data_IF_955679896735
#
_entry.id   IF_955679896735
#
_cell.length_a   1.000
_cell.length_b   1.000
_cell.length_c   1.000
_cell.angle_alpha   90.00
_cell.angle_beta   90.00
_cell.angle_gamma   90.00
#
_symmetry.space_group_name_H-M   'P 1'
#
loop_
_entity.id
_entity.type
_entity.pdbx_description
1 polymer ?
#
# COMPACT_ATOMS: atom_id res chain seq x y z
N UNK A 1 11.25 36.96 -11.66
CA UNK A 1 10.82 38.28 -11.32
C UNK A 1 10.25 39.09 -13.04
N UNK A 2 9.14 39.05 -12.52
CA UNK A 2 8.12 39.69 -14.13
C UNK A 2 7.58 41.02 -14.04
N UNK A 3 7.38 41.89 -14.92
CA UNK A 3 6.70 42.93 -15.26
C UNK A 3 4.83 43.01 -15.45
N UNK A 4 4.46 41.87 -14.85
CA UNK A 4 3.17 41.23 -14.38
C UNK A 4 2.52 40.51 -16.37
N UNK A 5 3.28 40.85 -17.35
CA UNK A 5 2.76 41.01 -18.91
C UNK A 5 3.67 39.62 -19.29
N UNK A 6 4.73 39.91 -18.99
CA UNK A 6 6.06 39.20 -19.26
C UNK A 6 7.43 38.62 -18.11
N UNK A 7 7.49 37.31 -18.59
CA UNK A 7 8.68 36.39 -17.74
C UNK A 7 10.01 37.82 -17.80
N UNK A 8 10.46 38.38 -16.90
CA UNK A 8 12.16 38.96 -16.92
C UNK A 8 13.04 38.02 -17.63
N UNK A 9 13.90 38.36 -18.73
CA UNK A 9 14.44 37.30 -19.03
C UNK A 9 15.96 37.69 -18.44
N UNK A 10 16.14 36.40 -17.08
CA UNK A 10 17.30 36.86 -16.96
C UNK A 10 18.55 35.77 -17.18
N UNK A 11 18.78 35.68 -18.56
CA UNK A 11 19.66 35.39 -18.76
C UNK A 11 20.47 36.23 -19.36
N UNK A 12 20.46 37.28 -20.01
CA UNK A 12 20.49 38.48 -20.51
C UNK A 12 21.75 39.48 -19.13
N UNK A 13 20.65 39.13 -17.97
CA UNK A 13 21.33 39.95 -16.77
C UNK A 13 22.31 38.97 -16.38
N UNK A 14 22.12 37.90 -16.22
CA UNK A 14 22.88 36.69 -15.96
C UNK A 14 24.70 37.05 -16.71
N UNK A 15 24.32 36.87 -18.13
CA UNK A 15 25.46 37.29 -18.97
C UNK A 15 26.16 38.36 -18.91
N UNK A 16 25.35 39.92 -18.56
CA UNK A 16 26.04 40.90 -18.18
C UNK A 16 26.47 40.98 -16.94
N UNK A 17 26.50 40.20 -15.88
CA UNK A 17 27.21 39.91 -14.49
C UNK A 17 28.28 38.93 -14.80
N UNK A 18 28.66 38.09 -15.88
CA UNK A 18 29.79 37.77 -16.23
C UNK A 18 30.80 38.26 -17.18
N UNK A 19 29.93 39.14 -17.59
CA UNK A 19 30.87 40.43 -18.56
C UNK A 19 31.23 41.05 -17.62
N UNK A 20 31.48 41.25 -16.42
CA UNK A 20 32.09 42.80 -15.88
C UNK A 20 31.21 43.71 -15.34
N UNK A 21 29.94 43.93 -16.16
CA UNK A 21 29.62 45.12 -16.13
C UNK A 21 29.31 46.01 -14.50
N UNK A 22 29.73 47.12 -14.18
CA UNK A 22 30.00 47.61 -12.76
C UNK A 22 28.49 47.44 -11.88
N UNK A 23 27.04 48.08 -12.98
CA UNK A 23 26.09 48.13 -12.67
C UNK A 23 24.86 46.59 -12.29
N UNK A 24 25.44 45.86 -13.31
CA UNK A 24 24.60 44.19 -12.42
C UNK A 24 25.83 43.29 -11.02
N UNK A 25 26.95 43.77 -11.05
CA UNK A 25 27.77 43.47 -9.94
C UNK A 25 26.81 43.71 -8.79
N UNK A 26 26.69 45.00 -8.42
CA UNK A 26 26.20 45.30 -7.36
C UNK A 26 24.28 44.60 -6.93
N UNK A 27 23.81 44.09 -6.35
CA UNK A 27 22.98 43.61 -5.83
C UNK A 27 21.37 44.76 -5.81
N UNK A 28 21.84 45.96 -5.75
CA UNK A 28 20.78 46.83 -5.77
C UNK A 28 20.15 46.57 -7.17
N UNK A 29 20.06 46.51 -8.10
CA UNK A 29 19.29 45.96 -9.47
C UNK A 29 18.34 44.53 -9.35
N UNK A 30 18.96 43.70 -8.76
CA UNK A 30 18.20 42.27 -8.77
C UNK A 30 17.05 42.81 -7.60
N UNK A 31 17.29 43.49 -6.57
CA UNK A 31 17.01 43.79 -5.04
C UNK A 31 15.68 44.74 -5.54
N UNK A 32 15.72 45.89 -6.86
CA UNK A 32 14.77 46.64 -6.88
C UNK A 32 13.60 45.64 -8.08
N UNK A 33 14.05 44.95 -9.03
CA UNK A 33 13.44 43.86 -9.86
C UNK A 33 12.20 42.94 -8.77
N UNK A 34 13.23 42.31 -7.72
CA UNK A 34 12.47 41.81 -6.93
C UNK A 34 11.19 42.51 -6.12
N UNK A 35 11.29 44.13 -5.35
CA UNK A 35 10.49 44.87 -5.14
C UNK A 35 8.98 45.34 -6.39
N UNK A 36 9.55 45.68 -7.16
CA UNK A 36 8.84 45.83 -8.33
C UNK A 36 8.02 44.32 -8.71
N UNK A 37 8.60 43.58 -8.62
CA UNK A 37 7.70 42.35 -8.86
C UNK A 37 6.22 42.42 -7.60
N UNK A 38 6.99 42.38 -6.53
CA UNK A 38 6.19 41.87 -4.93
C UNK A 38 5.27 43.30 -5.23
N UNK A 39 5.02 44.36 -5.67
CA UNK A 39 4.31 45.38 -5.59
C UNK A 39 2.91 45.04 -7.16
N UNK A 40 3.82 44.59 -7.93
CA UNK A 40 3.08 44.22 -9.18
C UNK A 40 2.45 43.09 -8.54
N UNK A 41 2.37 42.11 -7.93
CA UNK A 41 1.99 40.85 -7.62
C UNK A 41 0.37 41.03 -6.14
N UNK A 42 1.39 42.06 -5.01
CA UNK A 42 0.00 42.89 -4.63
C UNK A 42 -0.65 43.49 -4.86
N UNK A 43 -0.34 44.38 -6.40
CA UNK A 43 -1.74 45.14 -6.93
C UNK A 43 -2.98 44.26 -8.12
N UNK A 44 -2.44 43.16 -8.20
CA UNK A 44 -3.07 42.19 -9.00
C UNK A 44 -3.81 41.20 -7.93
N UNK A 45 -3.16 41.16 -6.56
CA UNK A 45 -3.87 40.40 -5.96
C UNK A 45 -5.52 41.38 -5.20
N UNK A 46 -5.08 42.60 -4.76
CA UNK A 46 -6.44 43.70 -4.93
C UNK A 46 -7.10 43.90 -6.03
N UNK A 47 -6.13 43.50 -7.16
CA UNK A 47 -7.48 43.91 -8.44
C UNK A 47 -8.69 42.71 -8.00
N UNK A 48 -7.90 41.76 -8.11
CA UNK A 48 -8.68 39.85 -8.37
C UNK A 48 -9.78 40.40 -7.15
N UNK A 49 -9.82 40.70 -6.11
CA UNK A 49 -10.66 41.02 -4.90
C UNK A 49 -11.48 41.86 -4.87
N UNK A 50 -10.75 43.15 -5.66
CA UNK A 50 -12.42 44.12 -5.96
C UNK A 50 -13.19 43.41 -7.16
N UNK A 51 -12.40 42.51 -7.89
CA UNK A 51 -13.52 41.71 -9.43
C UNK A 51 -14.10 40.94 -8.61
N UNK A 52 -13.64 39.93 -7.55
CA UNK A 52 -14.83 39.24 -7.15
C UNK A 52 -15.61 39.90 -6.42
N UNK A 53 -15.37 41.05 -5.89
CA UNK A 53 -16.57 42.16 -4.60
C UNK A 53 -17.21 42.43 -5.77
N UNK A 54 -17.30 42.76 -7.22
CA UNK A 54 -18.32 43.32 -8.29
C UNK A 54 -19.24 42.47 -8.86
N UNK A 55 -18.36 41.05 -9.09
CA UNK A 55 -19.33 40.19 -9.94
C UNK A 55 -20.40 39.51 -8.66
N UNK A 56 -20.06 39.57 -7.39
CA UNK A 56 -20.77 39.19 -6.41
C UNK A 56 -22.68 40.21 -6.28
N UNK A 57 -21.95 40.99 -6.91
CA UNK A 57 -22.83 42.66 -6.74
C UNK A 57 -24.18 42.28 -8.03
N UNK A 58 -24.03 41.52 -9.05
CA UNK A 58 -24.63 41.56 -10.31
C UNK A 58 -25.17 40.46 -10.51
N UNK A 59 -25.60 39.19 -9.41
CA UNK A 59 -26.56 38.03 -9.44
C UNK A 59 -27.92 38.47 -8.55
N UNK A 60 -28.07 38.71 -9.24
CA UNK A 60 -29.96 39.32 -8.33
C UNK A 60 -31.02 38.94 -8.94
N UNK A 61 -31.07 37.89 -9.83
CA UNK A 61 -32.64 37.29 -10.46
C UNK A 61 -31.67 35.78 -11.31
N UNK A 62 -32.94 34.49 -10.44
CA UNK A 62 -33.99 34.59 -10.92
C UNK A 62 -34.63 33.28 -9.86
N UNK A 63 -36.06 34.27 -9.63
CA UNK A 63 -37.30 33.01 -9.24
C UNK A 63 -37.50 31.49 -10.32
N UNK A 64 -37.02 30.29 -9.75
CA UNK A 64 -37.89 28.95 -9.86
C UNK A 64 -37.62 28.26 -9.13
N UNK A 65 -37.90 27.92 -7.71
CA UNK A 65 -38.97 26.81 -7.86
C UNK A 65 -37.84 25.19 -7.22
N UNK A 66 -37.77 25.46 -6.38
CA UNK A 66 -37.89 23.75 -5.81
C UNK A 66 -37.21 23.23 -4.34
N UNK A 67 -38.64 23.85 -4.02
CA UNK A 67 -38.44 22.94 -1.98
C UNK A 67 -37.06 22.30 -1.79
N UNK A 68 -36.63 22.07 -0.14
CA UNK A 68 -37.12 22.51 0.63
C UNK A 68 -36.72 22.58 1.82
N UNK A 69 -37.01 23.33 2.95
CA UNK A 69 -36.75 23.44 4.52
C UNK A 69 -36.46 21.56 5.26
N UNK A 70 -35.73 21.55 6.36
CA UNK A 70 -35.72 22.54 7.52
C UNK A 70 -33.85 22.50 8.10
N UNK A 71 -33.93 23.94 8.58
CA UNK A 71 -32.92 23.85 9.75
C UNK A 71 -33.70 23.28 10.79
N UNK A 72 -32.74 23.12 12.08
CA UNK A 72 -32.81 23.48 13.57
C UNK A 72 -31.47 23.80 14.12
N UNK A 73 -31.34 24.77 14.45
CA UNK A 73 -30.68 26.18 15.15
C UNK A 73 -30.52 25.71 16.50
N UNK A 74 -29.69 25.91 16.80
CA UNK A 74 -29.32 25.82 18.45
C UNK A 74 -28.09 27.06 18.60
N UNK A 75 -28.01 28.46 19.49
CA UNK A 75 -26.30 29.00 19.70
C UNK A 75 -26.37 29.35 21.23
N UNK A 76 -24.95 29.79 21.10
CA UNK A 76 -24.84 30.13 22.57
C UNK A 76 -23.60 29.16 22.93
N UNK A 77 -22.11 29.97 23.16
CA UNK A 77 -21.75 31.51 23.33
C UNK A 77 -20.46 31.44 23.66
N UNK A 78 -19.63 32.54 23.38
CA UNK A 78 -18.66 33.63 24.22
C UNK A 78 -17.15 32.31 24.70
N UNK A 79 -16.32 32.54 23.72
CA UNK A 79 -15.45 33.66 24.63
C UNK A 79 -13.70 33.92 23.86
N UNK A 80 -13.52 35.12 23.46
CA UNK A 80 -12.70 35.77 22.69
C UNK A 80 -10.92 35.09 23.73
N UNK A 81 -10.39 34.26 23.11
CA UNK A 81 -8.80 34.04 23.15
C UNK A 81 -7.99 34.52 22.14
N UNK A 82 -7.20 35.43 22.15
CA UNK A 82 -6.33 35.98 20.75
C UNK A 82 -4.98 34.85 21.03
N UNK A 83 -5.09 33.51 19.95
CA UNK A 83 -4.39 32.84 19.90
C UNK A 83 -2.91 33.39 18.94
N UNK A 84 -2.27 34.47 19.37
CA UNK A 84 -1.34 34.43 18.98
C UNK A 84 -0.84 33.42 17.06
N UNK A 85 -0.96 34.06 16.22
CA UNK A 85 -0.75 33.55 15.33
C UNK A 85 1.59 33.53 15.12
N UNK A 86 1.72 32.28 15.60
CA UNK A 86 3.19 32.14 15.25
C UNK A 86 3.12 31.97 14.10
N UNK A 87 4.32 32.96 13.40
CA UNK A 87 4.59 32.69 12.24
C UNK A 87 5.90 31.86 11.54
N UNK A 88 5.29 30.17 11.87
CA UNK A 88 6.18 29.30 11.36
C UNK A 88 7.06 29.83 9.82
N UNK A 89 8.51 29.86 10.53
CA UNK A 89 9.00 29.53 9.28
C UNK A 89 8.85 28.41 8.26
N UNK A 90 8.44 28.32 7.26
CA UNK A 90 8.80 27.18 6.52
C UNK A 90 9.77 26.27 6.93
N UNK A 91 9.42 25.25 7.13
CA UNK A 91 10.20 24.21 7.54
C UNK A 91 11.51 23.74 6.31
N UNK A 92 12.82 23.71 6.57
CA UNK A 92 13.23 23.14 5.27
C UNK A 92 13.34 21.89 5.22
N UNK A 93 13.85 21.19 3.93
CA UNK A 93 13.79 19.87 3.67
C UNK A 93 14.03 18.70 4.69
N UNK A 94 15.58 19.42 5.31
CA UNK A 94 16.05 18.72 5.90
C UNK A 94 15.55 18.22 7.23
N UNK A 95 14.69 19.55 7.77
CA UNK A 95 13.86 19.37 8.86
C UNK A 95 12.82 18.52 8.57
N UNK A 96 12.26 18.58 7.65
CA UNK A 96 11.10 17.48 6.97
C UNK A 96 11.29 16.41 6.79
N UNK A 97 12.46 15.91 6.44
CA UNK A 97 13.21 14.72 7.05
C UNK A 97 13.21 14.01 8.08
N UNK A 98 13.87 14.87 9.26
CA UNK A 98 14.22 14.60 10.33
C UNK A 98 12.59 14.04 11.05
N UNK A 99 11.91 15.08 10.56
CA UNK A 99 10.30 15.25 11.18
C UNK A 99 9.41 13.44 10.82
N UNK A 100 9.86 13.43 9.49
CA UNK A 100 9.37 12.25 8.95
C UNK A 100 9.94 10.84 9.45
N UNK A 101 10.92 10.89 9.80
CA UNK A 101 12.08 9.71 10.23
C UNK A 101 11.30 9.94 11.47
N UNK A 102 10.84 10.38 12.38
CA UNK A 102 10.32 10.40 13.88
C UNK A 102 9.47 9.31 14.50
N UNK A 103 8.74 8.63 13.19
CA UNK A 103 8.12 7.87 13.39
C UNK A 103 7.80 6.75 12.45
N UNK A 104 8.92 6.46 11.57
CA UNK A 104 8.77 5.71 10.10
C UNK A 104 9.56 4.58 10.57
N UNK A 105 8.55 3.51 9.84
CA UNK A 105 9.46 2.05 9.69
C UNK A 105 9.85 1.48 7.96
N UNK A 106 10.99 1.31 8.37
CA UNK A 106 11.65 0.87 6.99
C UNK A 106 10.65 0.16 6.10
N UNK A 107 11.11 0.37 4.68
CA UNK A 107 10.64 -0.51 3.42
C UNK A 107 11.52 -1.54 2.95
N UNK A 108 11.93 -2.71 3.57
CA UNK A 108 13.33 -3.22 3.18
C UNK A 108 13.73 -3.77 1.58
N UNK A 109 12.02 -3.63 1.43
CA UNK A 109 11.75 -4.37 0.22
C UNK A 109 12.48 -3.17 -1.31
N UNK A 110 12.52 -1.99 -0.80
CA UNK A 110 12.84 -0.71 -1.49
C UNK A 110 14.43 -0.02 -1.34
N UNK A 111 15.13 -0.97 -0.64
CA UNK A 111 16.27 -0.35 0.13
C UNK A 111 17.37 -0.84 -0.89
N UNK A 112 17.57 -0.32 -1.64
CA UNK A 112 18.54 -0.61 -2.90
C UNK A 112 18.88 0.54 -3.92
N UNK A 113 19.94 -0.22 -5.17
CA UNK A 113 20.78 0.97 -5.93
C UNK A 113 19.87 0.29 -7.04
N UNK A 114 19.24 1.54 -7.83
CA UNK A 114 18.19 1.51 -8.40
C UNK A 114 19.27 2.08 -9.76
N UNK A 115 19.05 1.53 -11.32
CA UNK A 115 19.26 2.12 -12.54
C UNK A 115 18.15 1.32 -13.56
N UNK A 116 18.16 2.27 -14.55
CA UNK A 116 17.45 1.95 -15.58
C UNK A 116 18.50 1.86 -16.74
N UNK A 117 18.32 0.85 -17.68
CA UNK A 117 19.11 0.53 -19.08
C UNK A 117 18.48 1.60 -19.87
N UNK A 118 19.20 2.28 -20.74
CA UNK A 118 19.38 3.52 -21.52
C UNK A 118 18.88 5.20 -21.17
N UNK A 119 18.85 5.04 -19.80
CA UNK A 119 19.06 6.11 -19.22
C UNK A 119 20.12 6.44 -18.30
N UNK A 120 20.93 7.66 -18.98
CA UNK A 120 22.27 8.54 -18.40
C UNK A 120 22.32 8.46 -16.99
N UNK A 121 23.30 8.32 -16.53
CA UNK A 121 23.25 8.86 -15.09
C UNK A 121 24.04 7.61 -14.03
N UNK A 122 24.22 8.33 -12.91
CA UNK A 122 25.13 7.48 -11.87
C UNK A 122 23.48 6.40 -10.95
N UNK A 123 23.95 5.12 -10.66
CA UNK A 123 22.56 4.55 -9.90
C UNK A 123 22.21 5.51 -8.79
N UNK A 124 20.56 5.43 -8.56
CA UNK A 124 19.73 6.13 -7.42
C UNK A 124 20.33 5.02 -6.01
N UNK A 125 21.02 5.54 -4.98
CA UNK A 125 20.56 4.40 -3.51
C UNK A 125 19.60 5.28 -3.25
N UNK A 126 18.41 4.42 -3.00
CA UNK A 126 17.33 4.44 -2.36
C UNK A 126 17.17 4.01 -0.97
N UNK A 127 16.73 4.70 0.01
CA UNK A 127 16.12 4.06 1.33
C UNK A 127 14.63 4.51 1.72
N UNK A 128 13.76 3.33 2.00
CA UNK A 128 12.19 3.66 1.87
C UNK A 128 11.90 3.80 3.44
N UNK A 129 10.90 4.73 3.66
CA UNK A 129 9.81 4.59 5.29
C UNK A 129 8.78 4.54 4.90
N UNK A 130 7.86 3.63 5.83
CA UNK A 130 7.10 3.90 5.85
C UNK A 130 6.71 5.15 7.22
N UNK A 131 5.52 5.52 6.88
CA UNK A 131 5.30 7.19 7.91
C UNK A 131 3.96 7.28 8.54
N UNK A 132 3.63 7.39 9.65
CA UNK A 132 2.55 7.49 10.42
C UNK A 132 1.39 8.57 10.01
N UNK A 133 2.59 10.40 10.08
CA UNK A 133 1.42 11.06 9.27
C UNK A 133 1.70 11.62 7.87
N UNK A 134 0.58 12.05 7.94
CA UNK A 134 0.07 12.76 6.29
C UNK A 134 1.50 13.62 5.79
N UNK A 135 1.68 13.08 4.33
CA UNK A 135 3.09 13.60 3.49
C UNK A 135 2.43 15.06 3.21
N UNK A 136 3.16 16.15 3.20
CA UNK A 136 2.87 17.13 2.67
C UNK A 136 4.18 18.27 2.66
N UNK A 137 5.29 17.66 1.41
CA UNK A 137 5.91 18.52 1.34
C UNK A 137 6.18 19.82 0.70
N UNK A 138 5.27 20.23 -0.24
CA UNK A 138 4.57 21.01 -0.37
C UNK A 138 3.06 22.21 0.25
N UNK A 139 3.19 21.39 0.95
CA UNK A 139 1.59 22.15 1.31
C UNK A 139 0.36 21.34 1.27
N UNK A 140 0.74 20.31 -0.03
CA UNK A 140 -0.30 19.65 -1.02
C UNK A 140 -0.02 18.41 -0.47
N UNK A 141 -1.05 17.34 0.21
CA UNK A 141 -0.96 15.93 0.49
C UNK A 141 -0.20 14.88 -0.74
N UNK A 142 0.26 14.15 -0.57
CA UNK A 142 1.00 12.99 -1.44
C UNK A 142 0.92 11.92 -1.03
N UNK A 143 0.67 10.80 -1.35
CA UNK A 143 1.03 9.48 -0.97
C UNK A 143 2.21 9.24 -1.21
N UNK A 144 2.98 9.51 -1.85
CA UNK A 144 4.53 9.54 -1.50
C UNK A 144 5.97 10.62 -1.94
N UNK A 145 6.48 11.07 -1.30
CA UNK A 145 7.59 11.75 -1.30
C UNK A 145 9.07 11.12 -1.57
N UNK A 146 9.54 11.19 -2.59
CA UNK A 146 11.15 11.04 -2.86
C UNK A 146 11.81 12.33 -2.84
N UNK A 147 13.15 12.71 -1.91
CA UNK A 147 13.98 13.44 -2.10
C UNK A 147 15.41 13.18 -1.64
N UNK A 148 16.23 14.19 -2.16
CA UNK A 148 17.83 13.88 -2.30
C UNK A 148 18.62 14.17 -0.60
N UNK A 149 19.10 13.52 -0.18
CA UNK A 149 19.57 13.59 0.98
C UNK A 149 21.50 13.81 0.81
N UNK A 150 22.01 14.47 1.56
CA UNK A 150 23.63 15.00 1.72
C UNK A 150 24.47 13.26 1.58
N UNK A 151 25.10 13.38 0.59
CA UNK A 151 26.04 12.57 -0.42
C UNK A 151 25.21 11.69 -1.62
N UNK A 152 24.85 11.98 -1.89
CA UNK A 152 24.15 12.00 -3.29
C UNK A 152 22.84 10.15 -3.02
N UNK A 153 22.53 9.83 -1.49
CA UNK A 153 21.06 8.83 -0.92
C UNK A 153 20.05 9.59 -1.35
N UNK A 154 19.11 9.18 -1.43
CA UNK A 154 17.61 9.38 -1.73
C UNK A 154 16.85 8.97 -0.47
N UNK A 155 15.69 9.24 -0.07
CA UNK A 155 14.63 8.76 0.55
C UNK A 155 13.67 8.83 0.45
N UNK A 156 12.48 7.82 0.52
CA UNK A 156 11.15 7.91 -0.17
C UNK A 156 10.32 7.85 1.07
N UNK A 157 9.44 8.62 1.23
CA UNK A 157 8.22 8.33 2.40
C UNK A 157 6.99 8.18 2.38
N UNK A 158 6.19 7.20 2.74
CA UNK A 158 5.34 7.25 2.11
C UNK A 158 3.97 6.73 3.35
N UNK A 159 2.76 7.54 2.63
CA UNK A 159 1.51 7.48 3.40
C UNK A 159 0.88 6.76 3.37
N UNK A 160 0.93 5.52 3.98
CA UNK A 160 -0.75 4.36 3.44
C UNK A 160 -2.00 4.81 4.32
N UNK A 161 -2.01 6.13 5.10
CA UNK A 161 -3.26 6.56 5.32
C UNK A 161 -4.14 7.86 4.44
N UNK A 162 -3.05 7.67 2.92
CA UNK A 162 -3.57 8.42 1.77
C UNK A 162 -4.84 7.52 0.97
N UNK A 163 -5.74 9.04 0.98
CA UNK A 163 -6.89 8.20 0.22
C UNK A 163 -6.64 7.35 -0.83
N UNK A 164 -5.76 7.77 -1.74
CA UNK A 164 -5.24 6.91 -2.92
C UNK A 164 -4.84 5.62 -2.59
N UNK A 165 -4.21 4.99 -1.64
CA UNK A 165 -4.17 3.80 -1.12
C UNK A 165 -5.35 2.87 -0.27
N UNK A 166 -6.94 3.72 0.14
CA UNK A 166 -7.78 3.37 0.43
C UNK A 166 -8.94 3.06 -0.66
N UNK A 167 -8.52 3.75 -1.31
CA UNK A 167 -9.84 4.28 -2.87
C UNK A 167 -9.03 2.91 -3.80
N UNK A 168 -7.67 2.84 -4.35
CA UNK A 168 -7.22 1.76 -5.31
C UNK A 168 -6.07 0.85 -4.56
N UNK A 169 -6.35 -0.51 -5.61
CA UNK A 169 -5.43 -1.70 -5.31
C UNK A 169 -4.02 -1.05 -5.97
N UNK A 170 -3.52 -0.38 -5.64
CA UNK A 170 -2.06 0.00 -6.04
C UNK A 170 -1.08 -0.25 -4.96
N UNK A 171 -0.15 -1.28 -4.78
CA UNK A 171 0.83 -1.25 -3.85
C UNK A 171 1.53 -0.19 -3.86
N UNK A 172 2.12 0.26 -2.66
CA UNK A 172 2.94 1.19 -2.21
C UNK A 172 4.26 1.74 -2.81
N UNK A 173 4.75 0.42 -3.25
CA UNK A 173 6.36 0.07 -3.85
C UNK A 173 5.81 0.46 -5.13
N UNK A 174 5.01 0.50 -6.16
CA UNK A 174 4.42 0.66 -7.22
C UNK A 174 4.37 2.17 -7.23
N UNK A 175 3.81 3.02 -6.05
CA UNK A 175 4.21 4.43 -6.52
C UNK A 175 5.55 5.25 -6.22
N UNK A 176 5.94 4.34 -5.30
CA UNK A 176 7.63 4.23 -5.11
C UNK A 176 8.49 4.45 -6.52
N UNK A 177 8.27 3.39 -7.26
CA UNK A 177 9.10 3.10 -7.75
C UNK A 177 8.86 3.93 -9.63
N UNK A 178 6.99 4.75 -9.67
CA UNK A 178 6.67 5.16 -10.94
C UNK A 178 7.29 6.58 -10.25
N UNK A 179 7.53 7.03 -8.71
CA UNK A 179 8.34 8.18 -8.80
C UNK A 179 9.35 8.36 -9.00
N UNK A 180 10.17 6.92 -8.53
CA UNK A 180 11.73 6.95 -8.68
C UNK A 180 12.34 7.03 -10.54
N UNK A 181 11.44 6.43 -11.64
CA UNK A 181 11.26 6.58 -12.99
C UNK A 181 11.18 8.38 -13.35
N UNK A 182 10.32 8.62 -12.86
CA UNK A 182 10.32 10.13 -13.13
C UNK A 182 11.32 10.71 -12.74
N UNK A 183 12.08 11.01 -11.64
CA UNK A 183 13.09 11.35 -11.29
C UNK A 183 14.38 10.73 -12.23
N UNK A 184 14.48 9.69 -12.58
CA UNK A 184 15.36 9.27 -13.22
C UNK A 184 14.97 9.95 -14.87
N UNK A 185 14.40 10.71 -15.34
CA UNK A 185 14.20 10.69 -16.80
C UNK A 185 14.63 12.39 -16.63
N UNK A 186 13.78 12.93 -14.94
CA UNK A 186 14.22 14.47 -14.97
C UNK A 186 15.99 14.52 -15.26
N UNK A 187 16.42 13.57 -14.72
CA UNK A 187 18.00 13.98 -14.27
C UNK A 187 18.49 13.10 -15.59
N UNK A 188 18.24 12.69 -16.46
CA UNK A 188 18.63 12.21 -17.81
C UNK A 188 18.54 14.01 -18.26
N UNK A 189 17.61 14.93 -18.58
CA UNK A 189 17.80 15.89 -19.06
C UNK A 189 17.56 16.05 -20.34
N UNK A 190 16.53 14.95 -20.92
CA UNK A 190 16.21 14.45 -22.08
C UNK A 190 17.53 13.86 -23.02
N UNK A 191 18.36 13.09 -22.42
CA UNK A 191 19.27 12.48 -23.30
C UNK A 191 18.59 10.92 -23.44
N UNK A 192 17.63 10.62 -23.18
CA UNK A 192 17.16 9.27 -23.13
C UNK A 192 15.34 9.49 -23.95
N UNK A 193 15.49 8.26 -24.78
CA UNK A 193 14.27 8.49 -25.28
C UNK A 193 13.04 7.50 -24.79
N UNK A 194 13.56 6.66 -23.79
CA UNK A 194 12.98 5.54 -23.08
C UNK A 194 11.67 5.69 -22.46
N UNK A 195 10.69 5.20 -22.73
CA UNK A 195 9.01 5.78 -22.16
C UNK A 195 9.57 5.76 -20.53
N UNK A 196 8.93 6.48 -19.37
CA UNK A 196 8.59 6.33 -18.42
C UNK A 196 8.11 4.86 -18.22
N UNK A 197 6.91 4.26 -18.51
CA UNK A 197 6.61 3.17 -18.52
C UNK A 197 7.46 2.04 -18.74
N UNK A 198 8.48 2.18 -19.89
CA UNK A 198 9.26 0.55 -20.03
C UNK A 198 10.34 0.96 -18.66
N UNK A 199 10.57 2.44 -18.55
CA UNK A 199 11.38 2.36 -17.26
C UNK A 199 10.99 1.62 -15.69
N UNK A 200 9.77 2.36 -15.87
CA UNK A 200 9.02 1.94 -14.54
C UNK A 200 8.64 0.50 -14.45
N UNK A 201 8.51 -0.24 -15.48
CA UNK A 201 8.45 -1.97 -15.52
C UNK A 201 9.67 -2.48 -15.57
N UNK A 202 11.19 -2.03 -16.27
CA UNK A 202 12.56 -2.36 -16.00
C UNK A 202 12.30 -2.60 -13.98
N UNK A 203 12.69 -1.36 -13.71
CA UNK A 203 12.17 -1.28 -12.04
C UNK A 203 11.31 -2.45 -11.29
N UNK A 204 10.26 -2.68 -11.74
CA UNK A 204 9.69 -3.60 -11.16
C UNK A 204 10.33 -4.85 -11.22
N UNK A 205 10.00 -5.11 -12.60
CA UNK A 205 10.83 -6.51 -12.86
C UNK A 205 12.04 -6.57 -12.31
N UNK A 206 13.16 -6.12 -11.91
CA UNK A 206 14.30 -6.20 -11.24
C UNK A 206 14.63 -5.85 -10.05
N UNK A 207 13.62 -5.26 -9.32
CA UNK A 207 13.54 -5.07 -7.75
C UNK A 207 12.35 -5.42 -6.72
N UNK A 208 11.38 -5.79 -7.75
CA UNK A 208 10.08 -6.33 -7.04
C UNK A 208 9.66 -7.60 -7.48
N UNK A 209 10.60 -8.40 -8.02
CA UNK A 209 10.72 -9.94 -7.89
C UNK A 209 9.73 -10.69 -6.76
N UNK A 210 9.58 -9.95 -5.81
CA UNK A 210 8.26 -10.16 -4.24
C UNK A 210 7.06 -9.88 -4.74
N UNK A 211 6.93 -9.18 -5.65
CA UNK A 211 5.46 -9.14 -6.09
C UNK A 211 4.81 -9.77 -7.89
N UNK A 212 5.63 -10.65 -7.85
CA UNK A 212 5.33 -10.82 -9.11
C UNK A 212 4.05 -12.36 -8.84
N UNK A 213 3.43 -12.18 -9.91
CA UNK A 213 2.24 -13.00 -9.77
C UNK A 213 2.60 -14.36 -10.46
N UNK A 214 3.89 -15.27 -9.96
CA UNK A 214 4.33 -15.98 -10.38
C UNK A 214 4.17 -17.51 -9.54
N UNK A 215 3.38 -18.59 -10.54
CA UNK A 215 3.71 -19.62 -10.08
C UNK A 215 4.29 -20.47 -9.24
N UNK A 216 5.38 -20.49 -9.92
CA UNK A 216 6.79 -20.88 -9.30
C UNK A 216 6.79 -20.46 -8.27
N UNK A 217 6.36 -19.40 -7.85
CA UNK A 217 6.56 -18.99 -6.42
C UNK A 217 5.23 -19.23 -5.11
N UNK A 218 4.26 -19.32 -5.98
CA UNK A 218 2.51 -19.10 -5.02
C UNK A 218 2.44 -20.82 -4.91
N UNK A 219 2.86 -21.52 -5.74
CA UNK A 219 2.50 -22.96 -5.24
C UNK A 219 3.71 -23.55 -4.11
N UNK A 220 5.07 -23.37 -4.13
CA UNK A 220 5.39 -23.37 -3.29
C UNK A 220 5.11 -22.68 -1.60
N UNK A 221 4.72 -21.66 -1.12
CA UNK A 221 4.34 -20.85 -0.85
C UNK A 221 2.77 -21.66 -0.16
N UNK A 222 1.71 -21.73 -1.15
CA UNK A 222 0.67 -22.49 -0.61
C UNK A 222 1.04 -23.73 0.15
N UNK A 223 1.89 -24.61 -0.69
CA UNK A 223 2.40 -26.13 -0.37
C UNK A 223 2.82 -25.70 1.07
N UNK A 224 3.59 -24.96 2.09
CA UNK A 224 3.86 -24.94 3.12
C UNK A 224 2.89 -24.21 3.86
N UNK A 225 2.17 -23.16 3.75
CA UNK A 225 0.97 -22.96 4.86
C UNK A 225 0.24 -24.19 4.83
N UNK A 226 -0.25 -24.87 3.86
CA UNK A 226 -1.31 -25.94 3.97
C UNK A 226 -0.16 -27.25 5.01
N UNK A 227 0.90 -27.22 5.20
CA UNK A 227 0.74 -28.09 5.48
C UNK A 227 1.51 -27.56 6.96
N UNK A 228 1.66 -26.54 7.48
CA UNK A 228 1.77 -25.69 8.38
C UNK A 228 0.09 -25.83 9.39
N UNK A 229 -0.64 -25.37 8.72
CA UNK A 229 -1.99 -25.49 9.37
C UNK A 229 -2.35 -27.25 9.41
N UNK A 230 -2.05 -28.15 8.28
CA UNK A 230 -2.58 -28.89 8.99
C UNK A 230 -1.61 -30.40 9.86
N UNK A 231 -0.18 -30.15 10.28
CA UNK A 231 0.19 -29.91 11.34
C UNK A 231 -0.35 -29.60 12.52
N UNK A 232 -0.81 -28.61 12.51
CA UNK A 232 -1.75 -27.58 13.64
C UNK A 232 -3.14 -27.90 13.88
N UNK A 233 -3.83 -28.77 13.02
CA UNK A 233 -4.57 -29.46 12.49
C UNK A 233 -4.86 -30.76 13.92
N UNK A 234 -3.75 -31.43 13.73
CA UNK A 234 -3.64 -32.64 14.48
C UNK A 234 -3.54 -32.46 16.12
N UNK A 235 -3.70 -31.27 16.83
CA UNK A 235 -4.37 -30.40 17.99
C UNK A 235 -5.27 -30.74 18.34
N UNK A 236 -5.87 -29.39 16.91
CA UNK A 236 -7.11 -29.19 17.27
C UNK A 236 -8.52 -30.46 17.35
N UNK A 237 -7.96 -31.75 16.79
CA UNK A 237 -8.97 -32.89 16.35
C UNK A 237 -8.79 -33.87 17.79
N UNK A 238 -8.10 -34.02 19.10
CA UNK A 238 -8.16 -34.67 19.88
C UNK A 238 -9.35 -35.26 20.67
N UNK A 239 -10.26 -34.44 20.92
CA UNK A 239 -11.75 -34.86 20.99
C UNK A 239 -12.16 -35.92 20.46
N UNK A 240 -12.02 -35.87 19.22
CA UNK A 240 -12.64 -36.62 18.22
C UNK A 240 -11.87 -37.00 17.04
N UNK A 241 -10.99 -37.78 16.61
CA UNK A 241 -9.73 -37.25 15.62
C UNK A 241 -10.46 -38.23 14.54
N UNK A 242 -11.25 -39.65 14.66
CA UNK A 242 -12.14 -39.76 13.07
C UNK A 242 -12.96 -39.28 12.87
N UNK A 243 -13.65 -38.21 13.35
CA UNK A 243 -15.02 -37.52 12.50
C UNK A 243 -14.41 -37.12 11.37
N UNK A 244 -13.81 -36.35 10.98
CA UNK A 244 -13.02 -35.51 9.59
C UNK A 244 -12.50 -36.79 8.51
N UNK A 245 -12.08 -37.97 9.40
CA UNK A 245 -11.66 -38.98 8.58
C UNK A 245 -12.99 -40.41 7.85
N UNK A 246 -14.44 -39.70 8.99
CA UNK A 246 -15.27 -41.17 8.49
C UNK A 246 -16.58 -39.95 8.17
N UNK A 247 -16.66 -38.73 7.92
CA UNK A 247 -17.93 -37.77 7.78
C UNK A 247 -17.10 -37.46 6.64
N UNK A 248 -16.28 -36.11 6.50
CA UNK A 248 -15.49 -35.97 5.62
C UNK A 248 -15.41 -35.80 4.27
N UNK A 249 -14.26 -36.95 4.71
CA UNK A 249 -13.37 -37.76 3.46
C UNK A 249 -14.06 -38.70 2.55
N UNK A 250 -14.03 -38.93 1.88
CA UNK A 250 -14.86 -39.18 0.26
C UNK A 250 -14.33 -41.34 0.36
N UNK A 251 -14.90 -41.93 -0.05
CA UNK A 251 -14.07 -43.21 -0.47
C UNK A 251 -12.37 -43.08 -0.85
N UNK A 252 -12.71 -42.42 -2.08
CA UNK A 252 -11.55 -42.29 -3.04
C UNK A 252 -10.63 -41.08 -2.38
N UNK A 253 -10.84 -40.28 -1.75
CA UNK A 253 -10.12 -39.63 -0.59
C UNK A 253 -9.22 -40.46 0.74
N UNK A 254 -10.12 -41.15 1.24
CA UNK A 254 -9.70 -42.43 2.60
C UNK A 254 -8.53 -42.84 1.81
N UNK A 255 -8.93 -43.39 0.47
CA UNK A 255 -8.04 -44.78 -0.26
C UNK A 255 -6.52 -44.04 -0.19
N UNK A 256 -6.42 -42.52 -0.96
CA UNK A 256 -5.32 -41.52 -1.46
C UNK A 256 -4.70 -41.20 -0.14
N UNK A 257 -5.46 -41.07 1.43
CA UNK A 257 -4.53 -40.73 2.17
C UNK A 257 -4.32 -41.79 3.15
N UNK A 258 -4.63 -43.23 2.78
CA UNK A 258 -4.20 -44.35 3.03
C UNK A 258 -3.28 -44.81 2.32
N UNK A 259 -2.53 -44.71 1.38
CA UNK A 259 -1.77 -45.05 0.58
C UNK A 259 -0.33 -43.55 1.15
N UNK A 260 -0.67 -42.64 1.28
CA UNK A 260 0.64 -41.30 1.60
C UNK A 260 0.44 -42.01 3.64
N UNK A 261 -0.57 -42.65 3.75
CA UNK A 261 0.12 -42.92 5.33
C UNK A 261 1.05 -44.01 5.05
N UNK A 262 0.66 -45.03 4.47
CA UNK A 262 1.31 -45.93 3.80
C UNK A 262 2.99 -45.72 3.29
N UNK A 263 3.25 -45.16 2.59
CA UNK A 263 4.34 -44.03 2.27
C UNK A 263 5.15 -43.41 2.63
N UNK A 264 4.33 -42.43 4.25
CA UNK A 264 4.88 -41.11 4.49
C UNK A 264 5.73 -42.05 5.99
N UNK A 265 4.82 -42.89 6.56
CA UNK A 265 4.72 -43.55 8.27
C UNK A 265 5.06 -44.75 7.95
N UNK A 266 5.25 -45.60 6.63
CA UNK A 266 6.09 -47.00 6.60
C UNK A 266 5.46 -47.75 7.46
N UNK A 267 3.95 -47.58 7.65
CA UNK A 267 2.81 -48.38 8.58
C UNK A 267 1.92 -48.92 7.86
N UNK A 268 1.29 -49.83 7.99
CA UNK A 268 0.13 -50.65 7.64
C UNK A 268 -1.16 -50.31 8.54
N UNK A 269 -1.14 -49.91 9.80
CA UNK A 269 -1.69 -49.87 10.24
C UNK A 269 -2.55 -48.69 10.45
N UNK A 270 -3.25 -48.05 9.04
CA UNK A 270 -4.13 -47.04 9.18
C UNK A 270 -5.39 -46.65 10.19
N UNK A 271 -5.79 -47.43 10.72
CA UNK A 271 -6.69 -47.02 11.39
C UNK A 271 -5.96 -46.40 13.00
N UNK A 272 -4.99 -46.95 13.77
CA UNK A 272 -3.86 -46.21 14.35
C UNK A 272 -3.78 -45.13 14.43
N UNK A 273 -3.40 -44.67 13.02
CA UNK A 273 -2.65 -43.42 12.34
C UNK A 273 -4.32 -42.16 12.36
N UNK A 274 -5.46 -42.80 12.15
CA UNK A 274 -7.02 -42.15 12.11
C UNK A 274 -7.24 -41.92 13.57
N UNK A 275 -7.19 -42.94 14.68
CA UNK A 275 -7.24 -42.41 16.01
C UNK A 275 -6.47 -41.62 16.55
N UNK A 276 -5.16 -41.06 15.99
CA UNK A 276 -4.30 -40.35 16.82
C UNK A 276 -4.23 -39.51 15.90
N UNK A 277 -5.30 -39.15 15.20
CA UNK A 277 -5.35 -37.71 13.92
C UNK A 277 -3.95 -37.46 13.19
N UNK A 278 -3.00 -37.78 13.06
CA UNK A 278 -1.90 -37.86 12.32
C UNK A 278 -2.38 -38.35 10.85
N UNK A 279 -3.55 -38.32 10.30
CA UNK A 279 -3.37 -38.82 8.92
C UNK A 279 -4.16 -36.75 8.65
N UNK A 280 -4.23 -36.67 8.89
CA UNK A 280 -4.42 -35.07 8.66
C UNK A 280 -3.12 -34.37 7.97
N UNK A 281 -2.31 -34.73 8.57
CA UNK A 281 -0.97 -34.51 8.13
C UNK A 281 -0.70 -35.25 6.50
N UNK A 282 -1.57 -36.10 5.89
CA UNK A 282 -1.26 -36.72 4.70
C UNK A 282 -2.81 -36.55 3.89
N UNK A 283 -3.68 -35.95 4.29
CA UNK A 283 -4.61 -35.60 3.21
C UNK A 283 -4.79 -34.54 2.67
N UNK A 284 -5.15 -34.55 1.11
CA UNK A 284 -4.76 -34.09 0.32
C UNK A 284 -5.59 -32.41 0.46
N UNK A 285 -4.78 -31.22 0.41
CA UNK A 285 -4.88 -29.95 0.89
C UNK A 285 -5.94 -29.40 0.57
N UNK A 286 -6.73 -29.78 -0.65
CA UNK A 286 -8.30 -29.73 -1.01
C UNK A 286 -9.48 -29.74 -0.26
N UNK A 287 -9.12 -30.78 0.83
CA UNK A 287 -10.10 -31.03 1.41
C UNK A 287 -9.82 -30.36 2.80
N UNK A 288 -9.13 -29.71 3.60
CA UNK A 288 -8.75 -29.01 4.81
C UNK A 288 -10.10 -27.88 4.86
N UNK A 289 -10.43 -27.18 3.34
CA UNK A 289 -11.78 -26.43 3.78
C UNK A 289 -13.03 -27.20 4.20
N UNK A 290 -13.05 -28.25 3.40
CA UNK A 290 -14.31 -28.93 3.96
C UNK A 290 -14.20 -29.41 5.28
N UNK A 291 -13.02 -29.84 5.80
CA UNK A 291 -12.85 -30.76 7.18
C UNK A 291 -13.18 -29.08 7.95
N UNK A 292 -12.39 -28.34 8.07
CA UNK A 292 -12.89 -27.11 8.45
C UNK A 292 -14.03 -26.74 8.45
N UNK A 293 -15.37 -26.80 7.78
CA UNK A 293 -16.24 -26.46 7.25
C UNK A 293 -17.42 -27.25 8.20
N UNK A 294 -17.28 -28.45 7.84
CA UNK A 294 -17.92 -29.54 8.41
C UNK A 294 -17.93 -29.27 10.19
N UNK A 295 -16.31 -29.33 10.56
CA UNK A 295 -16.41 -28.96 12.18
C UNK A 295 -15.72 -27.63 12.33
N UNK A 296 -16.17 -26.38 12.48
CA UNK A 296 -15.58 -25.39 12.94
C UNK A 296 -15.45 -25.23 14.19
N UNK A 297 -16.30 -25.84 15.15
CA UNK A 297 -15.61 -25.41 16.85
C UNK A 297 -14.16 -26.15 17.37
N UNK A 298 -14.21 -27.00 16.46
CA UNK A 298 -12.62 -27.58 16.79
C UNK A 298 -11.06 -26.41 16.11
N UNK A 299 -11.44 -26.13 15.47
CA UNK A 299 -10.44 -24.95 14.97
C UNK A 299 -10.72 -23.50 14.79
N UNK A 300 -11.74 -22.53 15.42
CA UNK A 300 -12.01 -21.67 15.83
C UNK A 300 -11.85 -21.38 17.35
N UNK A 301 -11.79 -20.30 17.58
CA UNK A 301 -11.54 -19.56 18.98
C UNK A 301 -10.07 -19.57 19.25
N UNK A 302 -9.65 -19.40 18.74
CA UNK A 302 -8.40 -18.94 19.47
C UNK A 302 -7.41 -20.69 19.05
N UNK A 303 -7.94 -21.75 18.90
CA UNK A 303 -7.13 -22.78 18.45
C UNK A 303 -6.14 -23.09 16.97
N UNK A 304 -7.09 -23.01 15.95
CA UNK A 304 -6.36 -22.91 15.04
C UNK A 304 -6.28 -21.38 13.61
N UNK A 305 -7.66 -21.30 13.82
CA UNK A 305 -8.04 -19.79 13.61
C UNK A 305 -8.22 -19.01 15.17
N UNK A 306 -7.84 -17.50 14.88
CA UNK A 306 -8.00 -16.51 16.09
C UNK A 306 -9.38 -15.70 15.97
N UNK A 307 -10.17 -16.31 15.14
CA UNK A 307 -12.00 -15.55 14.52
C UNK A 307 -12.94 -16.65 16.05
N UNK A 308 -13.30 -15.70 16.80
CA UNK A 308 -14.16 -16.47 17.52
C UNK A 308 -15.87 -17.12 16.85
N UNK A 309 -16.09 -18.25 17.50
CA UNK A 309 -17.08 -18.82 16.87
C UNK A 309 -18.28 -19.17 17.81
N UNK A 310 -17.84 -19.74 19.12
CA UNK A 310 -18.96 -19.97 19.62
C UNK A 310 -19.50 -18.70 20.54
N UNK A 311 -18.30 -17.69 20.63
CA UNK A 311 -19.46 -16.40 21.16
C UNK A 311 -20.45 -15.89 20.67
N UNK A 312 -20.26 -16.45 18.65
CA UNK A 312 -20.92 -15.27 17.84
C UNK A 312 -22.74 -15.83 18.25
N UNK A 313 -23.14 -15.11 18.43
CA UNK A 313 -24.33 -15.38 18.52
C UNK A 313 -25.29 -15.62 17.01
N UNK A 314 -25.18 -14.76 16.12
CA UNK A 314 -25.94 -14.83 14.91
C UNK A 314 -25.49 -15.71 14.29
N UNK A 315 -26.60 -17.05 14.12
CA UNK A 315 -26.07 -18.16 13.10
C UNK A 315 -25.32 -17.55 11.47
N UNK A 316 -26.31 -16.73 10.97
CA UNK A 316 -25.60 -15.69 9.62
C UNK A 316 -24.41 -15.58 9.90
N UNK A 317 -23.92 -15.06 10.53
CA UNK A 317 -22.75 -14.50 11.19
C UNK A 317 -21.45 -15.34 11.51
N UNK A 318 -22.19 -16.28 12.03
CA UNK A 318 -20.76 -17.82 12.29
C UNK A 318 -20.68 -18.29 10.73
N UNK A 319 -21.86 -18.41 9.87
CA UNK A 319 -21.88 -19.07 8.70
C UNK A 319 -20.29 -18.30 7.87
N UNK A 320 -20.96 -16.85 7.52
CA UNK A 320 -20.25 -15.73 7.41
C UNK A 320 -18.78 -16.02 7.43
N UNK A 321 -18.08 -15.63 8.57
CA UNK A 321 -16.94 -15.72 8.96
C UNK A 321 -16.12 -17.65 8.58
N UNK A 322 -17.08 -18.07 8.86
CA UNK A 322 -16.36 -19.95 8.00
C UNK A 322 -16.10 -19.87 6.94
N UNK A 323 -17.07 -19.23 6.23
CA UNK A 323 -17.11 -19.19 4.72
C UNK A 323 -15.87 -18.45 4.50
N UNK A 324 -15.47 -16.84 5.18
CA UNK A 324 -14.49 -16.05 4.59
C UNK A 324 -12.87 -17.08 4.31
N UNK A 325 -13.23 -17.72 5.62
CA UNK A 325 -11.22 -18.67 6.17
C UNK A 325 -11.59 -20.02 4.94
N UNK A 326 -13.25 -20.69 4.85
CA UNK A 326 -12.76 -21.80 3.65
C UNK A 326 -12.98 -21.34 2.32
N UNK A 327 -12.59 -20.03 2.40
CA UNK A 327 -12.57 -19.54 1.11
C UNK A 327 -11.27 -19.37 0.49
N UNK A 328 -10.21 -18.80 1.83
CA UNK A 328 -9.28 -18.90 1.55
C UNK A 328 -7.93 -20.21 1.81
N UNK A 329 -8.63 -21.19 2.34
CA UNK A 329 -8.10 -22.59 2.57
C UNK A 329 -8.81 -23.10 1.12
N UNK A 330 -9.66 -23.09 0.45
CA UNK A 330 -9.67 -23.32 -1.16
C UNK A 330 -9.23 -22.97 -2.06
N UNK A 331 -8.30 -21.75 -1.79
CA UNK A 331 -7.45 -20.49 -2.88
C UNK A 331 -6.46 -21.53 -2.68
N UNK A 332 -5.80 -21.32 -1.72
CA UNK A 332 -4.66 -22.36 -1.29
C UNK A 332 -4.42 -23.89 -1.70
N UNK A 333 -5.52 -24.40 -1.28
CA UNK A 333 -5.75 -25.70 -1.56
C UNK A 333 -5.78 -26.03 -3.11
N UNK A 334 -6.57 -25.28 -3.84
CA UNK A 334 -6.69 -25.33 -5.17
C UNK A 334 -4.73 -24.60 -5.94
N UNK A 335 -4.43 -24.30 -5.26
CA UNK A 335 -2.59 -23.93 -5.84
C UNK A 335 -1.76 -24.99 -5.58
N UNK A 336 -2.04 -25.83 -4.71
CA UNK A 336 -1.58 -26.96 -4.19
C UNK A 336 -1.68 -28.19 -5.79
N UNK A 337 -2.85 -28.20 -5.74
CA UNK A 337 -3.04 -28.92 -7.30
C UNK A 337 -3.16 -28.59 -8.45
N UNK A 338 -3.49 -27.22 -8.49
CA UNK A 338 -4.04 -26.63 -10.19
C UNK A 338 -3.21 -26.96 -11.38
N UNK A 339 -3.62 -27.64 -11.96
CA UNK A 339 -2.89 -27.92 -13.79
C UNK A 339 -2.36 -26.45 -14.20
N UNK A 340 -1.86 -26.03 -15.19
CA UNK A 340 -1.10 -25.26 -15.86
C UNK A 340 -2.02 -24.34 -16.40
N UNK A 341 -2.96 -24.61 -15.91
CA UNK A 341 -4.26 -23.77 -16.88
C UNK A 341 -4.75 -22.38 -15.93
N UNK A 342 -5.07 -21.88 -14.74
CA UNK A 342 -5.07 -21.02 -13.83
C UNK A 342 -5.40 -19.77 -14.75
N UNK A 343 -6.54 -18.92 -14.70
CA UNK A 343 -6.40 -17.07 -15.26
C UNK A 343 -5.28 -16.58 -14.48
N UNK A 344 -5.13 -15.75 -15.11
CA UNK A 344 -4.25 -14.12 -13.90
C UNK A 344 -5.60 -13.77 -12.77
N UNK A 345 -6.44 -13.68 -12.89
CA UNK A 345 -7.42 -13.17 -11.76
C UNK A 345 -7.47 -14.18 -10.48
N UNK A 346 -7.60 -15.47 -11.42
CA UNK A 346 -7.58 -16.70 -10.24
C UNK A 346 -5.82 -16.68 -9.28
N UNK A 347 -5.06 -16.00 -10.15
CA UNK A 347 -3.95 -16.50 -9.46
C UNK A 347 -3.41 -15.38 -8.66
N UNK A 348 -4.33 -13.92 -9.21
CA UNK A 348 -4.17 -12.48 -7.97
C UNK A 348 -5.24 -12.79 -6.72
N UNK A 349 -6.44 -13.36 -6.79
CA UNK A 349 -7.42 -14.03 -5.49
C UNK A 349 -6.33 -15.13 -4.55
N UNK A 350 -5.57 -15.87 -5.72
CA UNK A 350 -4.98 -16.77 -4.87
C UNK A 350 -3.89 -16.06 -3.85
N UNK A 351 -3.45 -15.52 -4.62
CA UNK A 351 -1.88 -14.67 -3.69
C UNK A 351 -2.70 -13.41 -2.64
N UNK A 352 -4.18 -12.94 -3.04
CA UNK A 352 -4.68 -12.51 -1.52
C UNK A 352 -4.86 -12.81 -0.62
N UNK A 353 -5.63 -14.78 -1.09
CA UNK A 353 -6.24 -15.42 0.24
C UNK A 353 -5.29 -16.23 0.68
N UNK A 354 -3.55 -15.98 0.29
CA UNK A 354 -2.07 -16.39 0.65
C UNK A 354 -1.75 -15.54 1.55
N UNK A 355 -2.26 -14.13 1.70
CA UNK A 355 -1.95 -12.77 2.22
C UNK A 355 -2.76 -12.97 3.92
N UNK A 356 -3.86 -12.92 3.16
CA UNK A 356 -5.09 -13.17 4.19
C UNK A 356 -5.26 -13.72 4.91
N UNK A 357 -4.95 -15.30 4.87
CA UNK A 357 -4.93 -16.91 5.76
C UNK A 357 -4.28 -16.61 7.09
N UNK A 358 -2.96 -15.89 6.74
CA UNK A 358 -1.94 -15.84 7.99
C UNK A 358 -2.23 -14.78 8.93
N UNK A 359 -3.03 -13.97 8.52
CA UNK A 359 -3.73 -13.13 9.26
C UNK A 359 -4.65 -13.56 10.79
N UNK A 360 -5.37 -15.07 9.98
CA UNK A 360 -6.80 -15.57 10.17
C UNK A 360 -6.17 -16.41 10.95
N UNK A 361 -4.74 -16.71 11.20
CA UNK A 361 -4.40 -17.65 12.12
C UNK A 361 -3.63 -17.38 13.25
N UNK A 362 -4.58 -18.46 14.83
CA UNK A 362 -3.93 -17.93 16.17
C UNK A 362 -2.30 -17.82 15.96
N UNK A 363 -2.30 -17.17 16.75
CA UNK A 363 -0.31 -17.53 17.12
C UNK A 363 -0.22 -18.49 18.17
N UNK A 364 0.37 -19.24 17.64
CA UNK A 364 0.90 -20.72 18.71
C UNK A 364 0.96 -20.50 19.87
N UNK A 365 0.29 -21.11 20.91
CA UNK A 365 1.12 -21.21 21.77
C UNK A 365 2.59 -21.86 21.93
N UNK A 366 3.41 -21.03 22.14
CA UNK A 366 4.74 -21.56 22.40
C UNK A 366 4.94 -22.01 23.22
#
# INVERSE_FOLDING_TARGET
PGDGKNRLDLHEWTKRFYEGDPEYQEDTKWWEAVLQHEKIKAELKKQRDDRDASDAAILEDPTLEFLGDEAEAEAEGTNADASTAETTKPLTDADRIEQYLKGASPLPELNAEFKATGVAGKPVKLTAYRVAQPLSPDGKRVPVWLTGQKGGTYVSFVDLSHSHFRNFDDDPEDLVLMQLADFLLERAQGSTTVPISSIFAELKERYLLSHVIDRGRLVPEANQLMRDIQDRMVGCVEENPSRPYENVLSEHERKTTGDRITERLRTADIDAVVYSGEYLRSVPPTTIARIVEEWPEAFFDGRLFSNPYIEVKSPEARRLMVASVTSYLNDAGWLTTAPSAGSREQLIRARLSLKLLPEEISPGDD
#
